data_IF_004827631269
#
_entry.id   IF_004827631269
#
_cell.length_a   1.000
_cell.length_b   1.000
_cell.length_c   1.000
_cell.angle_alpha   90.00
_cell.angle_beta   90.00
_cell.angle_gamma   90.00
#
_symmetry.space_group_name_H-M   'P 1'
#
loop_
_entity.id
_entity.type
_entity.pdbx_description
1 polymer ?
#
# COMPACT_ATOMS: atom_id res chain seq x y z
N UNK A 1 -8.78 -72.51 18.72
CA UNK A 1 -9.55 -71.80 19.70
C UNK A 1 -9.15 -70.39 20.10
N UNK A 2 -10.20 -69.39 20.26
CA UNK A 2 -9.80 -68.05 20.89
C UNK A 2 -9.78 -67.05 19.58
N UNK A 3 -10.07 -66.31 19.15
CA UNK A 3 -10.07 -65.18 18.61
C UNK A 3 -9.84 -63.64 19.61
N UNK A 4 -9.07 -62.82 18.74
CA UNK A 4 -8.90 -61.41 18.95
C UNK A 4 -9.34 -60.55 18.37
N UNK A 5 -10.35 -59.50 18.34
CA UNK A 5 -10.91 -58.63 17.53
C UNK A 5 -10.15 -57.21 18.05
N UNK A 6 -9.10 -56.24 16.86
CA UNK A 6 -9.16 -55.47 16.80
C UNK A 6 -9.22 -54.58 16.23
N UNK A 7 -10.44 -54.05 16.54
CA UNK A 7 -11.27 -52.72 15.88
C UNK A 7 -10.57 -51.31 15.32
N UNK A 8 -10.40 -51.18 14.36
CA UNK A 8 -9.73 -50.54 13.94
C UNK A 8 -10.69 -48.77 13.91
N UNK A 9 -10.60 -48.09 14.67
CA UNK A 9 -11.77 -47.01 14.93
C UNK A 9 -10.79 -45.96 14.13
N UNK A 10 -11.42 -45.46 12.82
CA UNK A 10 -11.30 -44.48 11.60
C UNK A 10 -12.03 -43.22 11.91
N UNK A 11 -11.51 -42.55 12.54
CA UNK A 11 -12.18 -40.68 12.90
C UNK A 11 -12.46 -40.11 11.79
N UNK A 12 -13.90 -39.81 11.74
CA UNK A 12 -14.28 -39.53 10.66
C UNK A 12 -14.04 -37.84 9.52
N UNK A 13 -12.71 -37.46 9.93
CA UNK A 13 -12.44 -36.21 8.37
C UNK A 13 -11.56 -36.88 7.54
N UNK A 14 -11.85 -38.09 7.12
CA UNK A 14 -11.49 -38.67 5.74
C UNK A 14 -12.55 -38.80 4.93
N UNK A 15 -14.02 -38.83 4.66
CA UNK A 15 -14.77 -38.89 4.15
C UNK A 15 -15.50 -37.60 3.12
N UNK A 16 -15.16 -36.58 3.11
CA UNK A 16 -15.60 -35.61 2.45
C UNK A 16 -15.01 -35.43 1.21
N UNK A 17 -14.25 -36.20 0.33
CA UNK A 17 -13.78 -35.91 -1.05
C UNK A 17 -13.88 -36.73 -2.09
N UNK A 18 -15.23 -36.54 -2.42
CA UNK A 18 -15.61 -37.75 -3.49
C UNK A 18 -17.07 -37.43 -3.88
N UNK A 19 -17.00 -36.45 -4.87
CA UNK A 19 -18.53 -36.45 -5.55
C UNK A 19 -18.35 -35.33 -6.76
N UNK A 20 -17.74 -36.22 -7.49
CA UNK A 20 -17.85 -35.54 -9.30
C UNK A 20 -19.08 -36.07 -9.86
N UNK A 21 -19.80 -34.48 -9.95
CA UNK A 21 -21.23 -34.99 -10.65
C UNK A 21 -21.38 -34.25 -11.68
N UNK A 22 -21.09 -35.15 -13.02
CA UNK A 22 -21.37 -34.15 -14.33
C UNK A 22 -22.96 -33.97 -14.56
N UNK A 23 -22.94 -32.62 -14.94
CA UNK A 23 -24.16 -32.35 -15.31
C UNK A 23 -24.22 -32.18 -17.10
N UNK A 24 -24.27 -32.94 -18.14
CA UNK A 24 -24.85 -32.92 -19.49
C UNK A 24 -25.94 -32.48 -19.78
N UNK A 25 -25.92 -31.01 -20.34
CA UNK A 25 -27.14 -30.42 -20.74
C UNK A 25 -27.24 -30.38 -22.46
N UNK A 26 -28.00 -30.54 -23.13
CA UNK A 26 -28.32 -30.90 -24.48
C UNK A 26 -28.48 -29.31 -25.02
N UNK A 27 -28.21 -29.17 -26.19
CA UNK A 27 -27.86 -27.81 -27.13
C UNK A 27 -29.29 -28.36 -27.76
N UNK A 28 -30.67 -27.60 -27.88
CA UNK A 28 -30.78 -27.55 -29.41
C UNK A 28 -31.85 -26.23 -29.28
N UNK A 29 -31.29 -24.98 -29.85
CA UNK A 29 -32.52 -24.02 -29.94
C UNK A 29 -31.66 -22.99 -30.87
N UNK A 30 -32.45 -22.84 -32.09
CA UNK A 30 -31.82 -21.82 -33.04
C UNK A 30 -32.80 -20.65 -33.34
N UNK A 31 -31.81 -19.80 -32.48
CA UNK A 31 -32.55 -18.45 -32.66
C UNK A 31 -31.49 -17.72 -33.79
N UNK A 32 -31.77 -17.57 -34.60
CA UNK A 32 -31.15 -16.01 -35.90
C UNK A 32 -31.79 -15.13 -34.89
N UNK A 33 -31.01 -14.12 -34.26
CA UNK A 33 -30.93 -13.17 -34.21
C UNK A 33 -30.46 -11.99 -35.02
N UNK A 34 -30.87 -11.34 -36.06
CA UNK A 34 -30.02 -10.33 -36.93
C UNK A 34 -29.23 -9.05 -36.04
N UNK A 35 -27.98 -9.15 -36.10
CA UNK A 35 -26.96 -8.06 -35.93
C UNK A 35 -27.65 -6.33 -35.97
N UNK A 36 -28.09 -5.88 -34.73
CA UNK A 36 -28.05 -3.97 -35.09
C UNK A 36 -27.35 -3.60 -33.76
N UNK A 37 -26.11 -2.67 -33.95
CA UNK A 37 -24.80 -2.30 -33.14
C UNK A 37 -25.70 -2.20 -31.70
N UNK A 38 -24.61 -2.61 -30.64
CA UNK A 38 -24.33 -2.15 -29.62
C UNK A 38 -23.23 -2.45 -29.76
N UNK A 39 -21.74 -1.56 -29.55
CA UNK A 39 -20.51 -1.19 -29.05
C UNK A 39 -20.17 -2.17 -27.45
N UNK A 40 -19.78 -2.59 -27.40
CA UNK A 40 -18.36 -3.15 -27.37
C UNK A 40 -17.63 -2.88 -26.37
N UNK A 41 -17.49 -3.41 -25.41
CA UNK A 41 -16.89 -3.37 -23.74
C UNK A 41 -17.47 -2.89 -22.93
N UNK A 42 -18.44 -2.97 -21.72
CA UNK A 42 -18.97 -2.72 -20.79
C UNK A 42 -17.15 -3.18 -19.86
N UNK A 43 -16.89 -1.81 -19.44
CA UNK A 43 -16.09 -1.34 -18.53
C UNK A 43 -16.71 -1.80 -17.29
N UNK A 44 -16.58 -2.14 -16.38
CA UNK A 44 -17.15 -2.94 -15.10
C UNK A 44 -17.04 -1.52 -14.40
N UNK A 45 -18.71 -1.26 -13.66
CA UNK A 45 -18.52 -0.09 -13.83
C UNK A 45 -18.36 1.04 -12.02
N UNK A 46 -17.43 0.65 -12.12
CA UNK A 46 -16.11 0.93 -11.06
C UNK A 46 -15.11 1.84 -11.55
N UNK A 47 -15.16 1.63 -13.00
CA UNK A 47 -14.49 2.60 -14.11
C UNK A 47 -15.01 3.71 -14.53
N UNK A 48 -16.06 4.04 -14.67
CA UNK A 48 -17.02 4.83 -15.77
C UNK A 48 -17.01 6.11 -15.87
N UNK A 49 -16.05 7.22 -14.90
CA UNK A 49 -15.92 8.49 -15.16
C UNK A 49 -14.34 8.99 -14.41
N UNK A 50 -13.63 7.42 -14.83
CA UNK A 50 -11.90 8.03 -14.31
C UNK A 50 -10.77 7.77 -15.28
N UNK A 51 -10.86 8.89 -15.93
CA UNK A 51 -9.93 8.76 -17.48
C UNK A 51 -8.60 8.14 -17.30
N UNK A 52 -8.09 8.88 -15.87
CA UNK A 52 -6.52 8.27 -15.58
C UNK A 52 -6.49 6.80 -14.88
N UNK A 53 -7.19 6.03 -14.82
CA UNK A 53 -7.55 4.89 -14.20
C UNK A 53 -6.66 4.05 -14.76
N UNK A 54 -5.69 2.94 -14.37
CA UNK A 54 -5.68 2.12 -14.69
C UNK A 54 -5.60 0.62 -14.09
N UNK A 55 -5.67 -0.26 -14.82
CA UNK A 55 -5.87 -2.14 -14.58
C UNK A 55 -4.24 -2.37 -13.66
N UNK A 56 -3.13 -2.00 -14.49
CA UNK A 56 -2.01 -1.91 -13.91
C UNK A 56 -1.70 -1.34 -12.74
N UNK A 57 -0.65 -1.26 -12.25
CA UNK A 57 0.55 -0.75 -11.23
C UNK A 57 0.68 0.63 -11.77
N UNK A 58 -0.35 1.87 -12.07
CA UNK A 58 0.35 3.49 -12.12
C UNK A 58 0.47 4.52 -11.38
N UNK A 59 1.47 5.11 -11.44
CA UNK A 59 1.50 6.72 -10.69
C UNK A 59 1.38 7.39 -11.16
N UNK A 60 1.03 9.03 -10.94
CA UNK A 60 0.68 10.25 -11.58
C UNK A 60 1.70 11.36 -10.51
N UNK A 61 2.06 12.26 -11.26
CA UNK A 61 2.76 13.24 -10.53
C UNK A 61 1.99 14.03 -9.95
N UNK A 62 1.85 14.60 -8.25
CA UNK A 62 1.10 15.62 -7.76
C UNK A 62 1.41 16.52 -8.32
N UNK A 63 2.61 16.70 -8.68
CA UNK A 63 2.91 18.49 -9.21
C UNK A 63 3.73 18.42 -10.50
N UNK A 64 3.28 19.11 -11.43
CA UNK A 64 4.33 19.35 -12.54
C UNK A 64 5.85 19.20 -12.46
N UNK A 65 6.46 18.65 -12.75
CA UNK A 65 8.30 18.87 -12.92
C UNK A 65 8.86 18.32 -11.15
N UNK A 66 7.39 17.76 -10.08
CA UNK A 66 8.02 18.17 -9.35
C UNK A 66 8.87 16.97 -8.79
N UNK A 67 9.80 15.88 -9.40
CA UNK A 67 11.28 15.58 -9.26
C UNK A 67 12.60 16.41 -9.60
N UNK A 68 12.10 17.59 -10.63
CA UNK A 68 12.70 17.92 -10.88
C UNK A 68 13.71 19.11 -10.07
N UNK A 69 13.54 20.04 -9.23
CA UNK A 69 14.50 19.94 -8.25
C UNK A 69 15.14 18.93 -7.24
N UNK A 70 14.51 17.82 -7.42
CA UNK A 70 15.04 16.69 -6.12
C UNK A 70 16.65 16.27 -6.01
N UNK A 71 17.20 16.32 -4.61
CA UNK A 71 18.59 16.08 -4.87
C UNK A 71 18.23 15.29 -3.41
N UNK A 72 19.22 14.51 -3.37
CA UNK A 72 19.59 13.45 -1.91
C UNK A 72 20.43 14.15 -1.45
N UNK A 73 21.23 14.89 -1.42
CA UNK A 73 22.39 15.50 -0.77
C UNK A 73 21.65 17.40 -0.49
N UNK A 74 20.66 17.54 -0.95
CA UNK A 74 19.84 18.79 -0.37
C UNK A 74 20.30 18.62 0.62
N UNK A 75 20.47 19.95 2.06
CA UNK A 75 20.40 20.00 3.07
C UNK A 75 18.76 19.79 3.77
N UNK A 76 17.93 20.28 3.11
CA UNK A 76 16.18 19.31 3.63
C UNK A 76 16.33 18.25 3.43
N UNK A 77 16.68 17.54 2.42
CA UNK A 77 16.31 16.20 1.99
C UNK A 77 17.36 15.08 3.13
N UNK A 78 18.51 15.93 3.67
CA UNK A 78 19.29 15.18 4.44
C UNK A 78 18.66 15.45 5.88
N UNK A 79 18.23 16.53 6.56
CA UNK A 79 17.38 16.79 7.55
C UNK A 79 16.27 15.92 7.77
N UNK A 80 15.43 15.72 6.39
CA UNK A 80 14.04 15.20 6.78
C UNK A 80 14.33 13.93 7.01
N UNK A 81 15.26 13.08 5.98
CA UNK A 81 15.68 11.50 5.94
C UNK A 81 16.26 11.29 7.59
N UNK A 82 17.48 12.22 8.20
CA UNK A 82 17.72 12.22 9.50
C UNK A 82 16.65 12.02 10.40
N UNK A 83 15.94 13.20 10.16
CA UNK A 83 14.48 12.99 11.27
C UNK A 83 13.61 11.96 11.28
N UNK A 84 13.33 11.15 9.81
CA UNK A 84 12.91 10.32 9.75
C UNK A 84 13.18 8.98 10.38
N UNK A 85 14.76 8.53 10.50
CA UNK A 85 15.32 7.43 10.77
C UNK A 85 15.96 7.97 11.91
N UNK A 86 15.73 9.27 12.81
CA UNK A 86 15.72 9.02 14.22
C UNK A 86 14.54 8.57 15.35
N UNK A 87 13.61 9.03 14.26
CA UNK A 87 11.72 8.37 14.59
C UNK A 87 11.40 7.09 14.42
N UNK A 88 12.12 6.63 13.56
CA UNK A 88 11.81 5.22 13.31
C UNK A 88 13.00 4.23 14.09
N UNK A 89 13.93 4.68 14.65
CA UNK A 89 14.84 4.21 15.81
C UNK A 89 14.58 4.24 16.95
N UNK A 90 13.92 5.58 17.41
CA UNK A 90 13.57 5.72 19.11
C UNK A 90 11.92 5.35 19.28
N UNK A 91 11.32 5.77 18.16
CA UNK A 91 9.58 5.54 18.48
C UNK A 91 8.96 4.15 17.56
N UNK A 92 9.50 3.95 16.64
CA UNK A 92 8.72 2.99 15.46
C UNK A 92 9.62 1.50 15.18
N UNK A 93 10.56 1.26 15.77
CA UNK A 93 12.07 0.28 15.45
C UNK A 93 11.50 -0.60 14.60
N UNK A 94 9.98 -1.15 14.70
CA UNK A 94 9.67 -2.37 14.31
C UNK A 94 8.09 -2.80 14.50
N UNK A 95 7.58 -3.62 14.24
CA UNK A 95 6.52 -4.31 13.76
C UNK A 95 5.25 -4.25 15.30
N UNK A 96 6.15 -4.38 16.74
CA UNK A 96 5.40 -4.16 18.15
C UNK A 96 5.19 -2.70 18.03
N UNK A 97 5.96 -1.91 18.25
CA UNK A 97 6.30 -0.58 18.16
C UNK A 97 5.28 0.28 17.33
N UNK A 98 4.78 -0.66 16.44
CA UNK A 98 4.03 0.47 15.09
C UNK A 98 2.37 -0.46 15.84
N UNK A 99 2.52 -1.58 16.10
CA UNK A 99 1.15 -1.84 17.16
C UNK A 99 1.04 -1.01 18.44
N UNK A 100 1.88 -0.85 19.31
CA UNK A 100 1.72 0.11 20.26
C UNK A 100 1.30 1.13 19.94
N UNK A 101 1.86 2.38 19.05
CA UNK A 101 1.38 3.21 18.54
C UNK A 101 0.65 3.38 17.44
N UNK A 102 -0.52 2.66 17.59
CA UNK A 102 -1.85 2.42 17.07
C UNK A 102 -2.22 2.39 15.50
N UNK A 103 -0.42 2.10 14.84
CA UNK A 103 -0.94 1.80 13.44
C UNK A 103 -1.56 0.30 13.05
N UNK A 104 -2.02 0.19 12.28
CA UNK A 104 -2.84 -0.66 11.18
C UNK A 104 -1.93 -1.19 10.20
N UNK A 105 -1.86 -2.59 9.63
CA UNK A 105 -1.05 -2.86 8.96
C UNK A 105 -1.97 -2.83 7.61
N UNK A 106 -1.09 -2.54 6.25
CA UNK A 106 -1.71 -2.19 5.13
C UNK A 106 -0.99 -3.16 4.25
N UNK A 107 -0.83 -4.41 4.27
CA UNK A 107 -0.22 -4.92 3.09
C UNK A 107 -1.18 -4.83 1.80
N UNK A 108 0.16 -4.03 1.11
CA UNK A 108 -0.79 -4.01 -0.65
C UNK A 108 -1.40 -5.00 -0.93
N UNK A 109 -2.49 -5.30 -0.90
CA UNK A 109 -2.90 -6.27 -1.59
C UNK A 109 -3.16 -6.20 -3.18
N UNK A 110 -3.25 -6.75 -3.79
CA UNK A 110 -2.89 -6.71 -5.65
C UNK A 110 -1.87 -6.42 -6.47
N UNK A 111 -0.82 -6.06 -5.40
CA UNK A 111 0.65 -6.01 -5.99
C UNK A 111 1.14 -7.02 -5.89
N UNK A 112 1.34 -7.41 -7.22
CA UNK A 112 2.56 -8.75 -7.19
C UNK A 112 3.74 -8.41 -7.23
N UNK A 113 4.65 -7.41 -7.55
CA UNK A 113 5.62 -7.39 -8.37
C UNK A 113 6.14 -7.17 -7.01
N UNK A 114 5.88 -6.84 -5.78
CA UNK A 114 7.39 -6.71 -4.61
C UNK A 114 6.52 -6.54 -3.35
N UNK A 115 6.17 -7.95 -2.45
CA UNK A 115 5.26 -8.16 -1.37
C UNK A 115 6.44 -8.42 -0.19
N UNK A 116 7.54 -7.71 -0.82
CA UNK A 116 8.81 -7.65 0.43
C UNK A 116 9.03 -7.07 1.48
N UNK A 117 7.41 -6.27 1.53
CA UNK A 117 7.29 -5.06 2.28
C UNK A 117 5.81 -4.43 2.73
N UNK A 118 5.71 -4.14 3.58
CA UNK A 118 4.41 -3.51 3.87
C UNK A 118 4.18 -2.17 4.52
N UNK A 119 3.37 -1.40 3.91
CA UNK A 119 2.89 -0.22 4.59
C UNK A 119 1.65 -0.51 5.97
N UNK A 120 2.59 0.42 6.95
CA UNK A 120 1.17 0.25 7.84
C UNK A 120 1.14 1.84 8.68
N UNK A 121 -0.70 2.35 8.56
CA UNK A 121 -1.16 3.36 8.71
C UNK A 121 -1.40 3.60 9.49
N UNK A 122 -1.71 4.97 10.17
CA UNK A 122 -1.84 5.22 11.37
C UNK A 122 -3.16 6.72 11.17
N UNK A 123 -4.49 5.86 11.39
CA UNK A 123 -5.39 6.61 11.23
C UNK A 123 -5.71 7.59 11.91
N UNK A 124 -5.07 7.95 12.63
CA UNK A 124 -5.10 9.29 14.09
C UNK A 124 -4.87 10.18 12.84
N UNK A 125 -3.33 10.19 12.16
CA UNK A 125 -2.36 10.69 11.61
C UNK A 125 -2.87 11.50 10.52
N UNK A 126 -3.57 10.14 9.79
CA UNK A 126 -4.22 10.24 8.31
C UNK A 126 -4.93 11.21 9.06
N UNK A 127 -5.70 11.18 9.53
CA UNK A 127 -6.89 12.19 10.09
C UNK A 127 -6.41 13.54 11.23
N UNK A 128 -5.38 13.87 10.80
CA UNK A 128 -5.10 15.64 11.37
C UNK A 128 -4.78 16.38 10.51
N UNK A 129 -4.07 17.57 11.38
CA UNK A 129 -3.75 18.40 10.08
C UNK A 129 -2.09 18.95 9.79
N UNK A 130 -1.18 17.81 10.58
CA UNK A 130 0.41 17.73 10.02
C UNK A 130 0.42 17.22 8.77
N UNK A 131 1.57 18.13 7.98
CA UNK A 131 1.89 17.38 7.04
C UNK A 131 3.27 17.45 6.76
N UNK A 132 4.08 16.26 6.38
CA UNK A 132 5.59 15.76 6.38
C UNK A 132 6.03 16.18 7.88
N UNK A 133 5.68 15.61 8.67
CA UNK A 133 5.79 15.64 10.19
C UNK A 133 6.17 14.26 10.42
N UNK A 134 8.08 13.96 10.35
CA UNK A 134 8.82 12.84 11.03
C UNK A 134 8.24 12.29 12.26
N UNK A 135 8.15 13.09 13.04
CA UNK A 135 7.31 12.21 14.45
C UNK A 135 6.36 11.33 14.11
N UNK A 136 5.30 11.87 13.43
CA UNK A 136 3.68 11.63 12.97
C UNK A 136 3.43 11.27 12.22
N UNK A 137 4.13 10.04 11.04
CA UNK A 137 3.96 10.05 9.81
C UNK A 137 2.83 9.26 9.49
N UNK A 138 2.22 9.05 8.76
CA UNK A 138 0.83 9.20 8.62
C UNK A 138 1.11 7.23 8.01
N UNK A 139 1.99 7.15 7.41
CA UNK A 139 2.75 5.55 7.35
C UNK A 139 4.00 5.53 7.38
N UNK A 140 4.17 3.97 8.16
CA UNK A 140 5.56 3.44 8.18
C UNK A 140 5.81 2.29 7.05
N UNK A 141 6.87 2.13 6.50
CA UNK A 141 7.33 1.19 5.55
C UNK A 141 8.04 -0.14 6.43
N UNK A 142 8.01 -1.28 6.79
CA UNK A 142 7.80 -2.32 7.24
C UNK A 142 8.86 -3.29 6.38
N UNK A 143 9.92 -3.40 5.97
CA UNK A 143 10.60 -5.29 5.92
C UNK A 143 9.81 -6.21 6.37
N UNK A 144 9.08 -7.06 5.42
CA UNK A 144 8.39 -8.10 6.04
C UNK A 144 9.46 -9.18 5.98
N UNK A 145 10.25 -9.49 5.70
CA UNK A 145 11.64 -10.30 6.49
C UNK A 145 11.74 -9.99 7.64
N UNK A 146 12.63 -9.08 8.08
CA UNK A 146 13.30 -8.69 9.32
C UNK A 146 12.59 -7.48 9.97
N UNK A 147 11.08 -7.42 9.99
CA UNK A 147 9.87 -6.84 10.42
C UNK A 147 10.40 -5.46 10.86
N UNK A 148 11.14 -4.68 11.25
CA UNK A 148 11.87 -3.47 10.63
C UNK A 148 11.15 -2.98 10.39
N UNK A 149 11.15 -1.21 10.52
CA UNK A 149 10.80 0.05 10.01
C UNK A 149 11.98 -0.04 9.05
N UNK A 150 11.91 0.51 7.42
CA UNK A 150 12.88 0.39 6.77
C UNK A 150 12.33 2.20 5.81
N UNK A 151 11.40 2.97 5.82
CA UNK A 151 10.83 4.13 5.59
C UNK A 151 9.83 4.65 6.31
N UNK A 152 9.39 5.49 5.70
CA UNK A 152 7.55 6.37 5.93
C UNK A 152 7.50 6.76 4.79
N UNK A 153 6.04 6.55 4.64
CA UNK A 153 5.32 7.61 3.43
C UNK A 153 4.21 8.53 4.45
N UNK A 154 4.18 9.90 4.02
CA UNK A 154 3.81 10.86 4.23
C UNK A 154 2.32 10.86 3.60
N UNK A 155 1.23 10.67 3.97
CA UNK A 155 0.15 11.18 2.92
C UNK A 155 -0.45 12.14 2.79
N UNK A 156 -0.81 12.47 2.01
CA UNK A 156 -1.26 14.48 1.77
C UNK A 156 -2.87 14.78 2.21
N UNK A 157 -2.80 14.36 3.50
CA UNK A 157 -4.52 14.86 3.83
C UNK A 157 -4.43 15.42 4.90
N UNK A 158 -5.65 16.51 5.39
CA UNK A 158 -5.88 17.30 6.54
C UNK A 158 -7.60 17.08 6.70
N UNK A 159 -7.20 16.82 7.89
CA UNK A 159 -8.82 15.75 8.62
C UNK A 159 -9.45 15.13 7.99
N UNK A 160 -8.44 14.03 7.64
CA UNK A 160 -8.81 12.57 6.46
C UNK A 160 -9.00 13.50 4.80
N UNK A 161 -9.41 14.78 4.68
CA UNK A 161 -9.65 14.89 3.03
C UNK A 161 -7.86 15.46 2.37
N UNK A 162 -7.70 14.57 1.42
CA UNK A 162 -6.84 14.58 0.46
C UNK A 162 -6.64 16.51 0.10
N UNK A 163 -5.33 16.78 0.10
CA UNK A 163 -4.74 18.23 -0.18
C UNK A 163 -3.90 18.44 -0.99
N UNK A 164 -3.47 19.73 -1.38
CA UNK A 164 -1.90 19.98 -2.29
C UNK A 164 -1.04 19.52 -1.62
N UNK A 165 -0.15 18.70 -1.55
CA UNK A 165 1.03 19.21 -0.80
C UNK A 165 1.95 19.63 -1.23
N UNK A 166 2.81 19.67 0.37
CA UNK A 166 3.75 21.31 0.16
C UNK A 166 5.21 20.25 -0.40
N UNK A 167 5.79 21.61 -1.26
CA UNK A 167 7.19 21.27 -1.77
C UNK A 167 8.37 20.37 -0.37
N UNK A 168 9.09 19.26 -0.54
CA UNK A 168 10.27 19.24 0.73
C UNK A 168 10.96 20.53 0.80
N UNK A 169 11.64 21.68 -0.59
CA UNK A 169 11.85 22.38 -0.63
C UNK A 169 11.68 23.38 -2.08
N UNK A 170 12.37 24.60 -1.71
CA UNK A 170 12.30 25.53 -2.87
C UNK A 170 10.40 26.06 -3.33
N UNK A 171 9.65 25.67 -2.09
CA UNK A 171 8.28 26.45 -2.45
C UNK A 171 8.15 27.30 -1.65
N UNK A 172 7.71 28.21 -1.93
CA UNK A 172 6.98 29.76 -1.55
C UNK A 172 6.89 30.87 -2.42
N UNK A 173 5.41 30.97 -2.27
CA UNK A 173 4.81 31.87 -2.95
C UNK A 173 5.39 33.36 -2.62
N UNK A 174 6.68 33.36 -3.26
CA UNK A 174 7.49 34.94 -3.19
C UNK A 174 8.24 34.98 -4.09
N UNK A 175 7.88 35.44 -5.11
CA UNK A 175 9.35 36.27 -6.45
C UNK A 175 9.54 35.68 -7.17
N UNK A 176 9.19 34.47 -7.83
CA UNK A 176 10.11 34.10 -8.92
C UNK A 176 9.80 34.98 -10.13
N UNK A 177 10.64 36.44 -10.03
CA UNK A 177 10.77 37.23 -11.06
C UNK A 177 11.25 36.65 -12.27
N UNK A 178 10.12 35.90 -13.26
CA UNK A 178 10.17 35.70 -14.67
C UNK A 178 11.43 36.49 -15.42
N UNK A 179 12.70 35.80 -15.69
CA UNK A 179 13.23 36.46 -16.64
C UNK A 179 15.06 35.70 -17.09
N UNK A 180 15.33 35.57 -18.26
CA UNK A 180 16.39 34.79 -18.72
C UNK A 180 17.21 34.24 -17.55
N UNK A 181 17.47 32.81 -17.92
CA UNK A 181 18.30 32.15 -17.93
C UNK A 181 18.76 30.78 -18.89
N UNK A 182 19.85 30.24 -19.27
CA UNK A 182 19.85 29.34 -20.58
C UNK A 182 20.13 28.16 -20.04
N UNK A 183 19.11 26.89 -21.05
CA UNK A 183 19.29 25.75 -20.74
C UNK A 183 20.78 25.03 -20.50
N UNK A 184 21.39 24.54 -19.86
CA UNK A 184 22.23 23.94 -19.29
C UNK A 184 21.89 22.81 -18.43
N UNK A 185 21.56 21.36 -18.83
CA UNK A 185 20.87 20.73 -18.25
C UNK A 185 21.14 19.94 -16.49
N UNK A 186 21.44 20.89 -15.53
CA UNK A 186 21.61 20.47 -14.18
C UNK A 186 20.65 21.02 -13.56
N UNK A 187 19.65 20.27 -13.05
CA UNK A 187 18.88 20.90 -11.92
C UNK A 187 18.95 22.10 -11.41
N UNK A 188 17.98 23.13 -11.77
CA UNK A 188 17.65 24.43 -11.30
C UNK A 188 17.79 24.72 -10.17
N UNK A 189 18.52 24.43 -9.05
CA UNK A 189 18.50 24.60 -7.43
C UNK A 189 17.58 25.75 -6.80
N UNK A 190 16.78 26.64 -8.19
CA UNK A 190 15.53 26.86 -7.90
C UNK A 190 14.18 26.41 -8.11
N UNK A 191 14.59 25.38 -8.67
CA UNK A 191 13.05 24.25 -9.01
C UNK A 191 12.96 23.68 -7.48
N UNK A 192 11.80 24.02 -7.14
CA UNK A 192 10.93 23.33 -5.92
C UNK A 192 11.32 22.07 -6.23
N UNK A 193 11.50 20.97 -5.16
CA UNK A 193 11.42 19.68 -4.95
C UNK A 193 9.94 18.97 -4.70
N UNK A 194 9.30 18.43 -5.42
CA UNK A 194 7.83 18.35 -4.77
C UNK A 194 7.40 16.64 -5.25
N UNK A 195 8.32 15.49 -4.42
CA UNK A 195 8.52 13.93 -5.28
C UNK A 195 7.08 13.32 -5.11
N UNK A 196 6.07 14.35 -4.36
CA UNK A 196 5.17 13.53 -3.82
C UNK A 196 4.06 12.99 -5.36
N UNK A 197 2.99 11.90 -5.41
CA UNK A 197 2.67 11.07 -6.32
C UNK A 197 0.97 10.58 -6.08
N UNK A 198 0.39 10.76 -6.85
CA UNK A 198 -0.65 9.47 -6.23
C UNK A 198 -0.64 8.19 -7.40
N UNK A 199 -1.67 7.03 -6.98
CA UNK A 199 -1.50 5.72 -7.84
C UNK A 199 -2.97 5.79 -8.10
N UNK A 200 -3.09 5.84 -9.33
CA UNK A 200 -3.82 5.80 -10.35
C UNK A 200 -4.21 4.44 -10.75
N UNK A 201 -2.91 3.43 -10.84
CA UNK A 201 -3.67 1.42 -10.79
C UNK A 201 -4.58 1.90 -9.88
N UNK A 202 -5.21 0.43 -10.44
CA UNK A 202 -6.04 -0.44 -9.32
C UNK A 202 -5.34 -1.01 -7.93
N UNK A 203 -4.47 -1.56 -8.20
CA UNK A 203 -3.58 -2.34 -6.74
C UNK A 203 -3.83 -0.77 -5.40
N UNK A 204 -3.17 0.09 -6.02
CA UNK A 204 -2.78 1.49 -4.90
C UNK A 204 -4.23 1.81 -4.70
N UNK A 205 -5.10 2.14 -5.50
CA UNK A 205 -6.64 2.92 -5.42
C UNK A 205 -7.77 2.15 -4.67
N UNK A 206 -6.77 0.11 -5.28
CA UNK A 206 -7.95 -0.33 -4.15
C UNK A 206 -7.72 -0.57 -2.74
N UNK A 207 -6.08 -0.54 -2.52
CA UNK A 207 -5.51 -0.46 -1.38
C UNK A 207 -5.89 0.40 -0.40
N UNK A 208 -5.95 1.63 -1.08
CA UNK A 208 -6.76 2.49 -0.18
C UNK A 208 -7.95 2.72 0.14
N UNK A 209 -8.93 2.60 -1.11
CA UNK A 209 -10.42 2.22 -1.00
C UNK A 209 -10.45 0.91 0.41
N UNK A 210 -9.77 -0.18 0.74
CA UNK A 210 -9.55 -1.31 1.49
C UNK A 210 -9.54 -0.70 2.91
N UNK A 211 -8.53 0.49 3.40
CA UNK A 211 -7.65 0.73 4.37
C UNK A 211 -9.35 1.82 4.75
N UNK A 212 -9.53 2.62 3.94
CA UNK A 212 -11.52 3.38 4.56
C UNK A 212 -12.01 2.41 4.74
N UNK A 213 -12.44 1.21 4.42
CA UNK A 213 -13.44 0.07 4.73
C UNK A 213 -13.01 -0.44 6.12
N UNK A 214 -11.56 -0.45 6.32
CA UNK A 214 -11.19 -1.53 7.27
C UNK A 214 -11.23 -0.81 8.67
N UNK A 215 -10.70 0.56 8.23
CA UNK A 215 -10.33 1.13 9.56
C UNK A 215 -10.99 2.15 9.70
N UNK A 216 -11.83 3.12 8.52
CA UNK A 216 -12.10 4.43 9.24
C UNK A 216 -14.11 4.03 9.10
N UNK A 217 -14.57 2.64 8.67
CA UNK A 217 -15.78 2.11 8.70
C UNK A 217 -17.07 3.37 8.04
N UNK A 218 -16.18 4.00 7.12
CA UNK A 218 -17.02 4.54 6.04
C UNK A 218 -18.62 3.99 5.82
N UNK A 219 -19.01 2.76 6.07
CA UNK A 219 -20.42 1.90 5.83
C UNK A 219 -21.54 2.93 6.50
N UNK A 220 -21.74 3.32 6.84
CA UNK A 220 -22.74 4.27 7.98
C UNK A 220 -23.18 4.95 7.03
N UNK A 221 -22.87 5.73 5.47
CA UNK A 221 -23.04 6.86 4.79
C UNK A 221 -23.46 6.58 3.46
N UNK A 222 -22.89 5.09 2.98
CA UNK A 222 -23.46 4.29 1.88
C UNK A 222 -22.83 4.70 0.26
N UNK A 223 -22.46 5.66 0.39
CA UNK A 223 -21.02 5.40 -0.74
C UNK A 223 -20.29 4.92 -0.91
N UNK A 224 -19.43 4.16 -2.21
CA UNK A 224 -17.76 3.94 -2.10
C UNK A 224 -17.36 3.38 -2.99
N UNK A 225 -17.55 4.16 -3.90
CA UNK A 225 -16.82 3.14 -5.40
C UNK A 225 -14.77 3.51 -4.71
N UNK A 226 -14.41 2.40 -5.69
CA UNK A 226 -12.87 2.78 -5.59
C UNK A 226 -12.71 4.32 -6.50
N UNK A 227 -11.85 5.31 -5.78
CA UNK A 227 -11.16 6.45 -5.59
C UNK A 227 -11.21 6.57 -6.72
N UNK A 228 -10.86 7.75 -8.15
CA UNK A 228 -10.30 7.67 -9.18
C UNK A 228 -8.35 7.50 -8.99
N UNK A 229 -8.09 8.07 -8.04
CA UNK A 229 -6.79 8.28 -7.17
C UNK A 229 -6.98 7.71 -5.86
N UNK A 230 -5.13 7.84 -5.68
CA UNK A 230 -4.93 8.04 -4.04
C UNK A 230 -4.60 9.55 -3.83
N UNK A 231 -4.80 9.97 -2.40
CA UNK A 231 -3.86 10.89 -2.71
C UNK A 231 -2.56 10.92 -2.82
N UNK A 232 -1.86 12.33 -2.68
CA UNK A 232 -0.66 12.48 -3.30
C UNK A 232 -0.23 11.61 -1.70
N UNK A 233 0.99 10.80 -2.35
CA UNK A 233 2.32 10.42 -1.02
C UNK A 233 3.52 10.71 -1.36
N UNK A 234 4.42 10.42 -0.17
CA UNK A 234 5.61 10.68 -0.64
C UNK A 234 6.35 9.50 0.30
N UNK A 235 7.09 8.91 -0.24
CA UNK A 235 7.82 7.70 0.44
C UNK A 235 9.06 8.84 1.02
N UNK A 236 9.76 8.39 1.91
CA UNK A 236 11.44 8.75 2.46
C UNK A 236 11.62 7.72 3.10
N UNK A 237 12.99 6.69 2.79
CA UNK A 237 13.75 5.62 2.69
C UNK A 237 14.53 6.10 3.84
N UNK A 238 14.55 5.27 5.12
CA UNK A 238 15.44 5.10 6.14
C UNK A 238 16.85 4.68 5.88
N UNK A 239 16.70 3.63 5.13
CA UNK A 239 17.64 3.01 4.57
C UNK A 239 18.46 3.25 3.17
N UNK A 240 19.69 3.11 2.38
CA UNK A 240 19.86 3.68 1.52
C UNK A 240 19.09 2.87 0.49
N UNK A 241 18.90 3.73 -0.65
CA UNK A 241 17.98 3.76 -1.93
C UNK A 241 18.79 4.07 -3.12
N UNK A 242 19.18 2.79 -3.91
CA UNK A 242 20.16 3.46 -5.15
C UNK A 242 19.52 4.13 -6.35
N UNK A 243 18.33 4.45 -6.18
CA UNK A 243 17.06 5.70 -6.92
C UNK A 243 17.39 6.60 -6.60
N UNK A 244 16.79 6.74 -5.63
CA UNK A 244 16.61 8.41 -4.73
C UNK A 244 15.94 7.91 -2.98
N UNK A 245 16.36 8.82 -2.04
CA UNK A 245 15.84 8.70 -1.03
C UNK A 245 14.04 8.79 -1.26
N UNK A 246 13.40 9.27 -2.40
CA UNK A 246 12.39 9.35 -2.28
C UNK A 246 11.24 8.62 -3.65
N UNK A 247 12.41 7.02 -3.63
CA UNK A 247 12.31 6.47 -4.66
C UNK A 247 10.95 5.91 -4.02
N UNK A 248 9.60 4.99 -4.88
CA UNK A 248 8.47 4.93 -4.76
C UNK A 248 8.77 3.56 -4.20
N UNK A 249 9.61 2.58 -4.72
CA UNK A 249 9.54 0.96 -4.51
C UNK A 249 10.58 0.77 -3.25
N UNK A 250 10.06 -0.16 -2.34
CA UNK A 250 11.55 -0.33 -1.72
C UNK A 250 13.05 -0.47 -1.96
N UNK A 251 13.98 -0.67 -1.56
CA UNK A 251 15.22 -0.78 -2.00
C UNK A 251 15.60 -2.49 -2.18
N UNK A 252 16.47 -3.01 -3.09
CA UNK A 252 16.29 -4.09 -3.32
C UNK A 252 16.88 -4.81 -1.44
N UNK A 253 16.84 -6.27 -1.68
CA UNK A 253 17.24 -6.54 -0.64
C UNK A 253 18.93 -6.47 0.17
N UNK A 254 19.39 -6.67 -0.79
CA UNK A 254 21.15 -5.99 -0.19
C UNK A 254 21.45 -4.89 0.00
N UNK A 255 20.08 -3.75 -0.17
CA UNK A 255 20.27 -2.52 0.86
C UNK A 255 19.21 -2.39 2.43
N UNK A 256 18.37 -3.51 2.17
CA UNK A 256 17.73 -3.60 3.57
C UNK A 256 18.39 -5.35 4.44
N UNK A 257 19.49 -5.41 3.88
CA UNK A 257 20.64 -6.54 5.23
C UNK A 257 20.65 -6.45 6.36
N UNK A 258 19.42 -6.31 7.43
CA UNK A 258 19.60 -5.90 8.94
C UNK A 258 19.46 -6.92 9.39
N UNK A 259 20.00 -6.89 10.68
CA UNK A 259 19.73 -8.03 11.53
C UNK A 259 18.09 -7.65 11.85
N UNK A 260 17.39 -8.96 12.22
CA UNK A 260 15.76 -8.79 12.36
C UNK A 260 15.47 -8.24 13.95
N UNK A 261 14.27 -7.65 14.13
CA UNK A 261 13.51 -7.07 15.41
C UNK A 261 14.06 -8.63 16.56
N UNK A 262 14.47 -7.44 17.51
CA UNK A 262 15.22 -8.45 18.60
C UNK A 262 13.82 -8.99 19.48
N UNK A 263 12.77 -7.73 19.54
CA UNK A 263 11.86 -8.06 20.22
C UNK A 263 10.64 -7.69 19.21
N UNK A 264 9.83 -8.56 19.08
CA UNK A 264 8.47 -8.47 18.15
C UNK A 264 7.19 -7.72 18.90
N UNK A 265 7.42 -7.52 20.07
CA UNK A 265 6.22 -6.68 20.89
C UNK A 265 5.11 -6.90 21.02
N UNK A 266 4.37 -8.44 20.75
CA UNK A 266 3.28 -9.18 20.52
C UNK A 266 3.61 -10.52 20.63
N UNK A 267 2.38 -10.97 21.22
CA UNK A 267 2.40 -12.39 21.27
C UNK A 267 2.10 -13.23 19.69
N UNK A 268 3.22 -14.04 19.79
CA UNK A 268 3.24 -14.63 18.38
C UNK A 268 4.31 -15.91 18.54
N UNK A 269 4.16 -17.13 17.84
CA UNK A 269 4.91 -17.94 17.78
C UNK A 269 5.81 -17.59 16.39
N UNK A 270 5.99 -16.63 15.74
CA UNK A 270 6.54 -16.80 14.64
C UNK A 270 7.78 -15.77 14.80
N UNK A 271 8.81 -16.13 13.68
CA UNK A 271 10.33 -15.34 14.53
C UNK A 271 11.14 -14.61 13.15
N UNK A 272 11.16 -13.34 13.44
CA UNK A 272 11.71 -12.42 12.15
C UNK A 272 12.71 -12.61 12.11
N UNK A 273 12.92 -13.08 10.58
CA UNK A 273 14.37 -13.36 9.50
C UNK A 273 14.05 -14.89 9.24
N UNK A 274 13.26 -15.57 9.94
CA UNK A 274 12.60 -16.71 9.35
C UNK A 274 11.32 -16.77 9.25
N UNK A 275 10.19 -15.93 9.33
CA UNK A 275 8.99 -16.09 9.07
C UNK A 275 8.43 -15.52 8.44
N UNK A 276 7.82 -14.63 7.26
CA UNK A 276 7.43 -13.55 6.63
C UNK A 276 6.23 -12.79 7.23
N UNK A 277 6.30 -11.41 7.53
CA UNK A 277 5.30 -10.32 8.49
C UNK A 277 3.76 -10.91 7.32
N UNK A 278 2.83 -11.16 7.95
CA UNK A 278 1.70 -11.05 7.52
C UNK A 278 0.55 -12.01 8.40
N UNK A 279 -0.77 -11.58 7.84
CA UNK A 279 -1.80 -11.50 8.22
C UNK A 279 -1.95 -12.43 9.70
N UNK A 280 -1.15 -13.68 9.23
CA UNK A 280 -1.18 -15.01 10.16
C UNK A 280 -0.67 -15.37 11.04
N UNK A 281 0.42 -14.16 11.25
CA UNK A 281 1.39 -13.64 12.41
C UNK A 281 1.25 -12.68 13.03
N UNK A 282 -0.24 -11.88 12.58
CA UNK A 282 -0.48 -10.86 13.73
C UNK A 282 -1.28 -11.12 14.70
N UNK A 283 -1.73 -10.47 15.51
CA UNK A 283 -2.61 -10.51 16.86
C UNK A 283 -3.92 -10.85 16.17
N UNK A 284 -4.73 -11.31 16.62
CA UNK A 284 -6.48 -11.30 16.14
C UNK A 284 -6.98 -9.99 15.82
N UNK A 285 -6.77 -9.03 16.76
CA UNK A 285 -7.68 -7.79 16.77
C UNK A 285 -7.00 -6.58 15.46
N UNK A 286 -5.82 -7.37 14.83
CA UNK A 286 -5.54 -6.37 14.26
C UNK A 286 -5.75 -6.70 12.56
N UNK A 287 -6.46 -7.95 12.51
CA UNK A 287 -6.74 -8.65 11.33
C UNK A 287 -8.38 -8.22 10.86
N UNK A 288 -8.57 -7.40 9.85
CA UNK A 288 -9.72 -7.08 9.35
C UNK A 288 -10.90 -8.41 9.62
N UNK A 289 -11.87 -7.84 9.96
CA UNK A 289 -12.95 -9.37 9.39
C UNK A 289 -12.66 -9.76 8.11
N UNK A 290 -12.59 -8.99 7.05
CA UNK A 290 -12.49 -9.69 5.86
C UNK A 290 -11.07 -9.24 5.17
N UNK A 291 -10.34 -10.01 4.93
CA UNK A 291 -8.98 -9.23 4.39
C UNK A 291 -9.20 -9.56 2.84
N UNK A 292 -8.09 -8.68 1.93
CA UNK A 292 -8.28 -8.05 0.74
C UNK A 292 -8.71 -9.00 -0.34
N UNK A 293 -7.92 -9.98 -0.13
CA UNK A 293 -8.53 -11.11 -1.15
C UNK A 293 -9.34 -11.89 -1.05
N UNK A 294 -10.15 -11.91 -0.27
CA UNK A 294 -11.48 -12.00 0.57
C UNK A 294 -12.30 -10.83 -0.69
N UNK A 295 -12.45 -9.74 -0.56
CA UNK A 295 -12.82 -8.84 -1.51
C UNK A 295 -12.70 -8.92 -2.73
N UNK A 296 -11.43 -9.09 -3.29
CA UNK A 296 -11.07 -9.13 -4.43
C UNK A 296 -11.68 -10.40 -4.95
N UNK A 297 -12.17 -11.68 -4.76
CA UNK A 297 -12.92 -12.72 -5.20
C UNK A 297 -14.30 -12.36 -5.44
N UNK A 298 -15.01 -11.17 -4.35
CA UNK A 298 -16.00 -10.68 -4.95
C UNK A 298 -16.75 -10.01 -5.57
N UNK A 299 -15.53 -8.96 -6.60
CA UNK A 299 -15.34 -8.31 -7.24
C UNK A 299 -14.91 -8.83 -8.66
N UNK A 300 -16.37 -9.48 -9.85
CA UNK A 300 -15.64 -9.76 -11.30
C UNK A 300 -14.88 -9.05 -12.09
N UNK A 301 -13.89 -9.52 -11.87
CA UNK A 301 -12.72 -8.96 -13.07
C UNK A 301 -11.50 -7.87 -12.49
N UNK A 302 -11.53 -8.30 -11.20
CA UNK A 302 -10.26 -8.43 -9.81
C UNK A 302 -9.86 -9.33 -9.81
#
# INVERSE_FOLDING_TARGET
MHDGDDSVNVSRRRLLRASAGTVAVSAVGTGTATASGRDGGGTAPWFDDCPDASLEPTKGHCVEDGMEGCADDHPATVELRSAVQTALEERYPDAGALIDAGYKPYFDSLDREDDSYSHWLNPEYIGDDALLDPERPESVLVDDETWRSIGVMFVATRNGDAVDPPAVYGGSDGDATTDDRPIDGTADPAAPCSPWHSHEGLPGRFAWWYYQQAYEREFADGGIGIPCRTPCMLHVWAVDHPESVYAHHAPPPEYRDRDPAAEVGFETDAEPGSDELGWDVLPDELVPERRPDEFAALVPGL
#
